data_IF_756126913215
#
_entry.id   IF_756126913215
#
_cell.length_a   1.000
_cell.length_b   1.000
_cell.length_c   1.000
_cell.angle_alpha   90.00
_cell.angle_beta   90.00
_cell.angle_gamma   90.00
#
_symmetry.space_group_name_H-M   'P 1'
#
loop_
_entity.id
_entity.type
_entity.pdbx_description
1 polymer ?
#
# COMPACT_ATOMS: atom_id res chain seq x y z
N UNK A 1 13.40 10.37 -23.75
CA UNK A 1 12.33 9.82 -22.21
C UNK A 1 11.89 10.78 -21.64
N UNK A 2 10.53 11.01 -21.96
CA UNK A 2 9.76 12.26 -21.35
C UNK A 2 9.20 11.42 -20.25
N UNK A 3 10.02 12.10 -18.88
CA UNK A 3 9.10 11.68 -17.33
C UNK A 3 8.05 12.68 -17.40
N UNK A 4 7.16 12.38 -18.12
CA UNK A 4 5.98 12.54 -17.56
C UNK A 4 5.40 13.16 -16.30
N UNK A 5 5.62 13.85 -15.57
CA UNK A 5 5.61 14.36 -14.45
C UNK A 5 3.98 14.30 -14.02
N UNK A 6 3.72 12.88 -13.69
CA UNK A 6 2.12 12.66 -13.36
C UNK A 6 1.48 14.06 -12.41
N UNK A 7 1.46 15.04 -12.16
CA UNK A 7 1.07 15.87 -11.28
C UNK A 7 -0.09 15.11 -10.32
N UNK A 8 0.39 14.74 -9.78
CA UNK A 8 -0.25 13.67 -8.56
C UNK A 8 -1.86 14.50 -8.54
N UNK A 9 -2.61 14.18 -8.96
CA UNK A 9 -4.41 15.45 -8.60
C UNK A 9 -4.85 14.36 -7.46
N UNK A 10 -4.13 14.20 -6.07
CA UNK A 10 -5.38 13.06 -5.48
C UNK A 10 -6.41 13.96 -5.45
N UNK A 11 -7.97 13.23 -5.42
CA UNK A 11 -8.47 13.40 -4.82
C UNK A 11 -9.11 12.77 -4.37
N UNK A 12 -10.41 13.18 -3.44
CA UNK A 12 -10.85 12.01 -2.38
C UNK A 12 -11.93 10.85 -3.61
N UNK A 13 -12.04 9.87 -3.13
CA UNK A 13 -12.86 9.37 -4.09
C UNK A 13 -14.04 8.45 -3.53
N UNK A 14 -14.52 7.48 -3.17
CA UNK A 14 -15.39 6.48 -2.67
C UNK A 14 -15.00 6.64 -1.35
N UNK A 15 -16.22 6.69 -0.37
CA UNK A 15 -16.09 6.75 1.04
C UNK A 15 -17.43 5.65 1.95
N UNK A 16 -17.55 4.38 2.13
CA UNK A 16 -17.97 3.12 2.24
C UNK A 16 -17.77 3.72 3.56
N UNK A 17 -18.81 3.96 4.69
CA UNK A 17 -18.98 3.91 5.92
C UNK A 17 -19.16 2.29 6.54
N UNK A 18 -19.24 1.39 5.89
CA UNK A 18 -19.09 -0.10 6.40
C UNK A 18 -18.45 -0.80 5.32
N UNK A 19 -17.82 -2.18 5.64
CA UNK A 19 -17.59 -3.17 5.01
C UNK A 19 -18.58 -3.98 3.95
N UNK A 20 -20.03 -4.16 4.36
CA UNK A 20 -21.34 -4.34 3.96
C UNK A 20 -21.89 -3.45 2.72
N UNK A 21 -22.00 -2.16 2.98
CA UNK A 21 -21.75 -0.91 1.91
C UNK A 21 -20.78 -1.05 0.61
N UNK A 22 -19.48 -1.69 1.49
CA UNK A 22 -18.55 -2.30 0.00
C UNK A 22 -18.99 -3.08 -0.53
N UNK A 23 -18.96 -4.20 0.23
CA UNK A 23 -19.35 -5.45 -0.52
C UNK A 23 -20.55 -5.35 -1.26
N UNK A 24 -22.09 -4.53 -1.12
CA UNK A 24 -22.82 -4.38 -1.92
C UNK A 24 -22.76 -4.04 -3.32
N UNK A 25 -21.65 -3.24 -3.03
CA UNK A 25 -21.52 -2.45 -4.75
C UNK A 25 -20.51 -3.30 -5.87
N UNK A 26 -20.14 -4.71 -5.02
CA UNK A 26 -19.17 -6.03 -5.96
C UNK A 26 -17.74 -5.54 -6.49
N UNK A 27 -17.46 -5.30 -7.43
CA UNK A 27 -16.83 -5.28 -8.16
C UNK A 27 -16.68 -3.86 -9.20
N UNK A 28 -17.84 -3.73 -8.62
CA UNK A 28 -18.09 -2.12 -9.60
C UNK A 28 -17.28 -0.74 -8.65
N UNK A 29 -17.70 -0.91 -7.05
CA UNK A 29 -17.24 -0.71 -5.81
C UNK A 29 -15.30 0.10 -6.39
N UNK A 30 -14.39 -0.44 -7.10
CA UNK A 30 -13.37 -0.21 -7.36
C UNK A 30 -12.93 0.02 -8.69
N UNK A 31 -13.94 0.30 -9.73
CA UNK A 31 -14.30 1.11 -10.90
C UNK A 31 -13.54 2.56 -11.02
N UNK A 32 -14.20 3.35 -9.68
CA UNK A 32 -14.25 4.36 -9.57
C UNK A 32 -12.51 5.19 -8.89
N UNK A 33 -11.84 4.03 -8.33
CA UNK A 33 -10.70 4.16 -7.92
C UNK A 33 -9.25 3.84 -8.89
N UNK A 34 -9.36 4.91 -9.67
CA UNK A 34 -8.07 4.93 -10.79
C UNK A 34 -8.07 6.74 -10.77
N UNK A 35 -6.68 7.11 -11.50
CA UNK A 35 -6.74 8.05 -11.78
C UNK A 35 -6.50 9.64 -10.59
N UNK A 36 -5.37 9.01 -9.30
CA UNK A 36 -5.37 9.48 -8.39
C UNK A 36 -6.49 10.04 -7.31
N UNK A 37 -7.82 8.78 -7.61
CA UNK A 37 -8.82 8.68 -6.49
C UNK A 37 -8.19 7.65 -5.26
N UNK A 38 -8.23 8.19 -3.99
CA UNK A 38 -8.25 7.80 -2.87
C UNK A 38 -9.82 7.61 -2.13
N UNK A 39 -9.95 6.30 -2.32
CA UNK A 39 -11.54 5.35 -1.40
C UNK A 39 -10.76 5.68 0.15
N UNK A 40 -12.57 5.34 0.73
CA UNK A 40 -12.15 5.06 2.31
C UNK A 40 -13.33 4.20 2.47
N UNK A 41 -12.60 2.69 3.14
CA UNK A 41 -13.68 2.10 3.91
C UNK A 41 -13.18 1.79 5.25
N UNK A 42 -14.55 2.57 5.73
CA UNK A 42 -14.56 2.36 7.09
C UNK A 42 -15.02 0.71 7.73
N UNK A 43 -14.38 0.00 9.04
CA UNK A 43 -14.83 -1.27 9.55
C UNK A 43 -14.89 -0.62 10.85
N UNK A 44 -15.39 -1.86 11.68
CA UNK A 44 -15.10 -1.35 13.14
C UNK A 44 -13.95 -1.74 13.49
N UNK A 45 -12.89 -2.69 12.87
CA UNK A 45 -11.23 -2.35 13.34
C UNK A 45 -10.56 -1.20 13.05
N UNK A 46 -11.34 -0.08 11.47
CA UNK A 46 -10.46 0.70 11.87
C UNK A 46 -10.64 1.80 10.42
N UNK A 47 -9.80 2.89 9.55
CA UNK A 47 -9.99 3.32 8.49
C UNK A 47 -9.40 2.86 7.41
N UNK A 48 -9.14 2.49 6.45
CA UNK A 48 -8.65 1.88 5.08
C UNK A 48 -8.84 2.84 4.11
N UNK A 49 -7.83 3.08 3.51
CA UNK A 49 -7.70 3.86 2.00
C UNK A 49 -7.40 3.17 0.89
N UNK A 50 -8.05 2.94 -0.19
CA UNK A 50 -7.92 2.25 -1.29
C UNK A 50 -7.52 3.06 -2.36
N UNK A 51 -6.33 2.62 -3.11
CA UNK A 51 -5.59 3.22 -4.14
C UNK A 51 -5.46 2.53 -5.69
N UNK A 52 -5.45 2.30 -6.70
CA UNK A 52 -4.97 2.34 -7.91
C UNK A 52 -3.27 2.09 -7.07
N UNK A 53 -3.41 0.75 -8.25
CA UNK A 53 -1.68 0.46 -7.10
C UNK A 53 -0.78 1.48 -8.17
N UNK A 54 -0.72 1.64 -9.80
CA UNK A 54 -0.05 2.57 -10.42
C UNK A 54 0.29 3.92 -9.91
N UNK A 55 -0.88 4.27 -9.14
CA UNK A 55 -0.64 5.75 -8.33
C UNK A 55 -0.41 5.45 -6.74
N UNK A 56 -0.44 4.13 -6.15
CA UNK A 56 0.59 3.83 -5.21
C UNK A 56 2.02 3.73 -5.54
N UNK A 57 2.64 3.19 -6.36
CA UNK A 57 3.90 3.04 -6.83
C UNK A 57 4.57 4.52 -7.29
N UNK A 58 3.69 5.10 -7.59
CA UNK A 58 4.03 6.84 -8.24
C UNK A 58 4.64 7.49 -6.59
N UNK A 59 3.24 7.13 -5.75
CA UNK A 59 3.68 8.08 -4.34
C UNK A 59 4.86 7.25 -3.60
N UNK A 60 5.07 6.14 -3.75
CA UNK A 60 6.29 5.43 -2.83
C UNK A 60 7.09 5.72 -3.46
N UNK A 61 7.47 5.80 -5.32
CA UNK A 61 8.97 6.25 -5.61
C UNK A 61 9.13 7.66 -4.96
N UNK A 62 8.36 8.48 -5.10
CA UNK A 62 7.93 9.91 -5.07
C UNK A 62 8.50 9.97 -3.26
N UNK A 63 8.06 9.81 -2.22
CA UNK A 63 8.70 9.35 -1.03
C UNK A 63 9.48 9.03 -0.79
N UNK A 64 10.34 7.74 -1.78
CA UNK A 64 11.47 7.81 -1.30
C UNK A 64 12.88 8.74 -2.09
N UNK A 65 11.88 9.16 -3.52
CA UNK A 65 12.65 10.01 -3.82
C UNK A 65 13.37 11.44 -2.64
N UNK A 66 12.37 11.95 -1.69
CA UNK A 66 12.29 13.22 -0.88
C UNK A 66 13.13 12.05 0.15
N UNK A 67 12.89 11.24 0.85
CA UNK A 67 14.04 10.79 1.76
C UNK A 67 15.43 10.43 1.28
N UNK A 68 15.44 10.03 0.18
CA UNK A 68 17.00 10.06 -0.29
C UNK A 68 17.83 11.49 -0.46
N UNK A 69 16.69 12.15 -1.28
CA UNK A 69 17.31 14.07 -1.63
C UNK A 69 17.15 14.38 0.33
N UNK A 70 16.89 14.35 1.13
CA UNK A 70 17.38 14.22 2.55
C UNK A 70 18.34 13.95 3.44
N UNK A 71 18.88 12.40 3.25
CA UNK A 71 19.96 12.17 3.28
C UNK A 71 20.72 12.68 2.66
N UNK A 72 21.09 12.97 1.33
CA UNK A 72 21.96 13.47 0.38
C UNK A 72 22.25 14.86 1.12
N UNK A 73 21.37 15.89 1.14
CA UNK A 73 21.42 16.73 1.70
C UNK A 73 22.08 17.55 3.20
N UNK A 74 21.84 16.29 3.96
CA UNK A 74 22.37 16.18 5.45
C UNK A 74 23.85 15.61 5.35
N UNK A 75 24.80 15.03 4.15
CA UNK A 75 25.76 14.82 3.90
C UNK A 75 26.85 16.24 3.73
N UNK A 76 25.70 16.75 2.41
CA UNK A 76 26.70 18.46 1.91
C UNK A 76 26.26 18.99 3.55
N UNK A 77 25.63 19.13 3.90
CA UNK A 77 25.35 20.35 5.01
C UNK A 77 26.82 19.70 6.49
N UNK A 78 27.09 18.44 6.30
CA UNK A 78 28.66 18.03 7.22
C UNK A 78 29.47 18.80 6.16
N UNK A 79 29.62 18.36 4.91
CA UNK A 79 30.67 18.36 4.17
C UNK A 79 30.63 20.37 3.82
N UNK A 80 29.78 20.79 4.09
CA UNK A 80 29.95 22.17 4.58
C UNK A 80 30.50 22.94 5.98
N UNK A 81 30.06 21.98 7.22
CA UNK A 81 30.69 22.77 8.38
C UNK A 81 32.16 22.29 8.60
N UNK A 82 32.57 21.28 7.77
CA UNK A 82 33.69 20.52 7.99
C UNK A 82 34.88 21.56 7.07
N UNK A 83 34.13 21.97 5.68
CA UNK A 83 35.27 23.07 5.20
C UNK A 83 34.92 24.12 5.82
N UNK A 84 33.85 24.43 6.68
CA UNK A 84 34.00 25.85 7.18
C UNK A 84 35.04 25.69 8.45
N UNK A 85 35.21 24.82 9.35
CA UNK A 85 36.02 24.50 10.40
C UNK A 85 37.44 24.42 10.07
N UNK A 86 38.16 23.62 9.32
CA UNK A 86 38.84 23.62 8.40
C UNK A 86 38.58 23.63 6.85
N UNK A 87 39.09 25.07 6.17
CA UNK A 87 38.93 25.35 4.98
C UNK A 87 40.66 24.89 3.96
N UNK A 88 40.90 23.93 4.15
CA UNK A 88 42.12 22.89 3.47
C UNK A 88 41.65 22.12 2.75
N UNK A 89 42.58 22.06 0.92
CA UNK A 89 42.00 21.23 -0.01
C UNK A 89 41.13 19.95 0.11
N UNK A 90 41.32 19.27 1.15
CA UNK A 90 40.93 17.85 0.95
C UNK A 90 39.38 17.89 1.48
N UNK A 91 39.06 18.88 2.74
CA UNK A 91 37.92 19.66 2.86
C UNK A 91 37.00 20.20 2.08
N UNK A 92 37.07 20.96 0.91
CA UNK A 92 37.01 21.80 -0.12
C UNK A 92 36.39 20.50 -1.29
N UNK A 93 37.56 19.63 -1.64
CA UNK A 93 37.46 18.73 -2.54
C UNK A 93 36.23 17.70 -2.39
N UNK A 94 36.19 17.42 -0.79
CA UNK A 94 35.18 16.33 -0.37
C UNK A 94 34.03 16.92 -0.25
N UNK A 95 33.28 18.64 -0.12
CA UNK A 95 31.82 19.56 -0.42
C UNK A 95 31.76 19.43 -1.68
N UNK A 96 33.18 19.38 -2.88
CA UNK A 96 32.71 19.43 -4.23
C UNK A 96 31.89 17.99 -4.35
N UNK A 97 32.85 16.62 -4.41
CA UNK A 97 32.32 15.35 -4.41
C UNK A 97 30.58 15.56 -4.05
N UNK A 98 30.61 15.68 -2.45
CA UNK A 98 29.72 15.77 -2.13
C UNK A 98 28.15 16.12 -2.54
N UNK A 99 28.65 17.35 -3.44
CA UNK A 99 27.50 18.41 -3.73
C UNK A 99 27.25 17.56 -5.33
N UNK A 100 28.42 17.03 -5.79
CA UNK A 100 28.11 16.25 -7.04
C UNK A 100 27.41 14.71 -7.42
N UNK A 101 27.64 14.31 -6.19
CA UNK A 101 27.14 13.58 -5.67
C UNK A 101 25.39 13.31 -5.64
N UNK A 102 25.18 14.34 -4.89
CA UNK A 102 23.41 15.20 -5.02
C UNK A 102 22.81 15.33 -6.41
N UNK A 103 23.86 15.53 -7.55
CA UNK A 103 23.21 15.42 -9.02
C UNK A 103 23.49 14.60 -9.37
N UNK A 104 23.98 13.41 -9.31
CA UNK A 104 23.86 12.24 -9.95
C UNK A 104 23.56 11.24 -9.16
N UNK A 105 22.13 11.65 -8.38
CA UNK A 105 21.53 10.34 -7.22
C UNK A 105 20.28 10.00 -8.37
N UNK A 106 20.63 8.75 -9.05
CA UNK A 106 19.49 8.36 -9.75
C UNK A 106 18.28 7.84 -9.19
N UNK A 107 17.30 8.30 -10.03
CA UNK A 107 15.82 8.16 -9.81
C UNK A 107 15.44 6.89 -9.47
N UNK A 108 14.68 6.37 -8.70
CA UNK A 108 14.12 4.96 -8.41
C UNK A 108 13.10 4.83 -9.64
N UNK A 109 14.00 3.57 -10.12
CA UNK A 109 13.00 3.20 -11.33
C UNK A 109 11.57 2.86 -10.67
N UNK A 110 10.44 3.68 -11.37
CA UNK A 110 9.19 3.66 -11.32
C UNK A 110 9.28 2.51 -12.67
N UNK A 111 9.01 1.04 -12.01
CA UNK A 111 7.82 0.17 -12.26
C UNK A 111 6.96 0.65 -13.32
N UNK A 112 7.04 0.71 -14.65
CA UNK A 112 5.91 0.56 -15.58
C UNK A 112 4.92 -0.32 -15.86
N UNK A 113 5.36 -1.32 -14.86
CA UNK A 113 4.58 -2.73 -15.32
C UNK A 113 4.28 -3.19 -14.24
N UNK A 114 3.59 -4.41 -13.44
CA UNK A 114 3.70 -5.08 -12.14
C UNK A 114 3.05 -6.32 -12.88
N UNK A 115 3.36 -7.40 -12.47
CA UNK A 115 2.37 -8.45 -12.44
C UNK A 115 1.48 -8.46 -12.08
N UNK A 116 -0.22 -8.78 -12.32
CA UNK A 116 -1.53 -8.73 -12.32
C UNK A 116 -1.03 -9.56 -10.97
N UNK A 117 -1.88 -8.96 -9.48
CA UNK A 117 -2.19 -9.49 -8.17
C UNK A 117 -3.18 -10.57 -8.46
N UNK A 118 -2.78 -11.98 -8.98
CA UNK A 118 -3.55 -13.19 -9.32
C UNK A 118 -3.90 -13.80 -7.45
N UNK A 119 -4.91 -13.43 -7.03
CA UNK A 119 -4.92 -14.17 -5.76
C UNK A 119 -5.01 -15.39 -5.33
N UNK A 120 -3.54 -15.88 -4.44
CA UNK A 120 -3.02 -16.83 -4.53
C UNK A 120 -4.18 -17.84 -4.29
N UNK A 121 -3.57 -18.77 -4.80
CA UNK A 121 -4.39 -20.86 -5.18
C UNK A 121 -5.97 -19.93 -4.56
N UNK A 122 -7.09 -19.83 -5.21
CA UNK A 122 -8.09 -20.36 -5.73
C UNK A 122 -8.44 -21.48 -5.97
N UNK A 123 -7.19 -22.44 -4.79
CA UNK A 123 -7.88 -23.58 -4.77
C UNK A 123 -9.11 -23.94 -4.21
N UNK A 124 -9.84 -23.54 -5.19
CA UNK A 124 -11.35 -24.46 -4.61
C UNK A 124 -11.81 -26.23 -4.52
N UNK A 125 -11.34 -26.86 -3.72
CA UNK A 125 -11.43 -28.18 -3.46
C UNK A 125 -12.63 -28.47 -4.33
N UNK A 126 -12.60 -28.98 -5.86
CA UNK A 126 -13.69 -29.66 -6.15
C UNK A 126 -14.57 -30.49 -5.47
N UNK A 127 -14.46 -30.76 -4.28
CA UNK A 127 -15.40 -31.52 -3.19
C UNK A 127 -15.92 -30.47 -1.93
N UNK A 128 -15.29 -28.97 -2.21
CA UNK A 128 -15.76 -27.94 -1.45
C UNK A 128 -17.23 -27.64 -2.44
N UNK A 129 -18.27 -28.38 -1.78
CA UNK A 129 -19.52 -27.95 -1.88
C UNK A 129 -19.87 -27.30 -1.07
N UNK A 130 -20.16 -25.71 -1.07
CA UNK A 130 -20.65 -24.80 -0.36
C UNK A 130 -21.98 -25.43 -0.20
N UNK A 131 -22.18 -26.21 1.29
CA UNK A 131 -23.81 -26.73 1.56
C UNK A 131 -24.18 -25.29 1.55
N UNK A 132 -25.48 -24.91 0.82
CA UNK A 132 -26.33 -24.06 0.95
C UNK A 132 -27.45 -23.78 1.43
N UNK A 133 -27.89 -25.44 1.88
CA UNK A 133 -29.09 -25.73 2.95
C UNK A 133 -28.52 -25.45 4.46
N UNK A 134 -29.39 -25.14 5.19
CA UNK A 134 -29.08 -24.32 6.67
C UNK A 134 -29.60 -26.10 7.19
N UNK A 135 -29.98 -26.71 7.32
CA UNK A 135 -29.95 -28.08 7.86
C UNK A 135 -29.34 -28.91 7.61
N UNK A 136 -28.35 -28.77 6.70
CA UNK A 136 -27.69 -29.69 6.65
C UNK A 136 -25.97 -29.32 7.25
N UNK A 137 -26.15 -28.50 7.88
CA UNK A 137 -25.25 -27.88 8.68
C UNK A 137 -25.35 -28.77 9.54
N UNK A 138 -24.64 -29.89 9.94
CA UNK A 138 -24.32 -29.91 11.99
C UNK A 138 -23.86 -28.71 13.01
N UNK A 139 -24.73 -28.64 14.23
CA UNK A 139 -24.69 -27.87 14.59
C UNK A 139 -24.08 -28.15 16.28
N UNK A 140 -22.54 -28.19 16.61
CA UNK A 140 -22.31 -28.72 17.78
C UNK A 140 -23.14 -28.70 18.95
N UNK A 141 -24.36 -28.35 18.94
CA UNK A 141 -25.40 -28.40 20.52
C UNK A 141 -26.62 -28.48 20.37
N UNK A 142 -26.88 -29.74 19.43
CA UNK A 142 -28.03 -30.54 20.02
C UNK A 142 -28.09 -31.59 20.70
N UNK A 143 -27.33 -32.05 20.67
CA UNK A 143 -26.51 -33.33 21.27
C UNK A 143 -26.77 -33.56 22.84
N UNK A 144 -26.80 -32.53 23.47
CA UNK A 144 -26.51 -32.21 25.29
C UNK A 144 -27.82 -32.84 25.73
N UNK A 145 -28.90 -32.33 25.09
CA UNK A 145 -30.34 -32.44 25.72
C UNK A 145 -31.16 -33.49 25.72
N UNK A 146 -30.88 -34.58 25.27
CA UNK A 146 -31.38 -36.21 24.94
C UNK A 146 -31.17 -36.85 25.99
N UNK A 147 -30.16 -37.07 26.97
CA UNK A 147 -29.59 -37.71 27.79
C UNK A 147 -30.03 -37.69 29.08
N UNK A 148 -30.98 -36.84 29.68
CA UNK A 148 -31.84 -36.34 30.72
C UNK A 148 -32.77 -36.55 31.15
N UNK A 149 -33.71 -37.58 30.16
CA UNK A 149 -35.23 -37.85 30.57
C UNK A 149 -35.49 -39.46 29.76
N UNK A 150 -34.66 -40.19 30.84
CA UNK A 150 -34.95 -41.58 30.43
C UNK A 150 -34.64 -42.29 32.19
N UNK A 151 -35.34 -41.89 33.59
CA UNK A 151 -34.77 -42.67 34.51
C UNK A 151 -36.44 -41.84 35.28
N UNK A 152 -37.10 -43.10 34.87
CA UNK A 152 -38.38 -43.44 35.78
C UNK A 152 -39.21 -44.62 35.32
#
# INVERSE_FOLDING_TARGET
>A
MEITNKKFRLRNGANWTSFEKFRLQGAEALSSIANGAIATLQTKTGKYRIIEESDFQAMYGLARDVDRLRGGLRVVILAVRAAQKHPDPENLNLLAETVAMLGDLPELPTRNSFDRLVPENFDLDEDDEVMLDPDEIERPLQSENAINNRID
#
